data_IF_488762077018
#
_entry.id   IF_488762077018
#
_cell.length_a   1.000
_cell.length_b   1.000
_cell.length_c   1.000
_cell.angle_alpha   90.00
_cell.angle_beta   90.00
_cell.angle_gamma   90.00
#
_symmetry.space_group_name_H-M   'P 1'
#
loop_
_entity.id
_entity.type
_entity.pdbx_description
1 polymer ?
#
# COMPACT_ATOMS: atom_id res chain seq x y z
N UNK A 1 82.83 19.12 11.19
CA UNK A 1 82.86 18.61 9.87
C UNK A 1 82.14 17.47 9.24
N UNK A 2 80.65 17.90 8.58
CA UNK A 2 80.36 16.84 7.60
C UNK A 2 80.10 15.46 8.16
N UNK A 3 79.19 14.81 7.89
CA UNK A 3 78.24 14.37 6.69
C UNK A 3 78.67 13.55 5.96
N UNK A 4 78.08 12.47 5.54
CA UNK A 4 77.42 11.86 4.42
C UNK A 4 76.82 10.51 4.18
N UNK A 5 75.34 10.10 3.77
CA UNK A 5 74.55 9.42 3.36
C UNK A 5 74.34 7.76 4.31
N UNK A 6 73.65 7.78 4.26
CA UNK A 6 71.88 7.07 3.77
C UNK A 6 71.99 5.05 3.41
N UNK A 7 71.53 4.61 3.51
CA UNK A 7 71.30 3.41 2.19
C UNK A 7 70.55 2.05 2.94
N UNK A 8 69.93 1.76 3.31
CA UNK A 8 69.18 0.68 2.46
C UNK A 8 68.59 -0.59 3.79
N UNK A 9 67.55 -1.28 3.74
CA UNK A 9 66.87 -1.94 4.81
C UNK A 9 67.47 -3.59 4.64
N UNK A 10 67.58 -3.92 5.97
CA UNK A 10 67.95 -5.48 5.97
C UNK A 10 67.48 -5.76 7.42
N UNK A 11 66.77 -6.26 7.94
CA UNK A 11 66.17 -6.59 9.41
C UNK A 11 65.92 -8.39 8.94
N UNK A 12 67.08 -8.74 9.29
CA UNK A 12 67.17 -10.43 9.16
C UNK A 12 67.78 -10.66 10.77
N UNK A 13 66.65 -11.30 11.62
CA UNK A 13 67.02 -12.26 12.36
C UNK A 13 68.01 -12.11 13.34
N UNK A 14 67.80 -12.02 14.31
CA UNK A 14 68.93 -12.17 15.65
C UNK A 14 68.48 -13.71 16.08
N UNK A 15 68.93 -14.42 15.75
CA UNK A 15 69.08 -16.36 16.93
C UNK A 15 69.69 -15.85 17.99
N UNK A 16 68.90 -16.26 18.95
CA UNK A 16 69.34 -16.42 20.58
C UNK A 16 70.21 -17.71 20.57
N UNK A 17 71.83 -17.24 20.86
CA UNK A 17 72.70 -18.63 20.40
C UNK A 17 72.59 -19.23 22.16
N UNK A 18 72.77 -20.64 21.57
CA UNK A 18 72.68 -21.58 22.84
C UNK A 18 73.63 -21.46 23.26
N UNK A 19 74.58 -20.43 23.74
CA UNK A 19 75.44 -20.13 24.88
C UNK A 19 75.11 -19.29 26.10
N UNK A 20 73.93 -18.85 26.00
CA UNK A 20 72.71 -17.95 27.24
C UNK A 20 72.30 -19.29 27.83
N UNK A 21 71.42 -20.67 26.75
CA UNK A 21 71.09 -21.60 27.27
C UNK A 21 71.28 -22.52 28.57
N UNK A 22 72.85 -22.34 28.14
CA UNK A 22 73.93 -23.23 29.08
C UNK A 22 74.27 -22.43 30.46
N UNK A 23 74.21 -21.49 30.48
CA UNK A 23 74.74 -20.52 31.60
C UNK A 23 73.31 -20.54 33.02
N UNK A 24 72.38 -20.78 32.12
CA UNK A 24 71.28 -20.78 33.16
C UNK A 24 70.81 -22.57 33.85
N UNK A 25 71.27 -23.19 33.31
CA UNK A 25 70.89 -25.12 33.25
C UNK A 25 72.53 -25.32 34.35
N UNK A 26 73.75 -24.43 34.78
CA UNK A 26 74.42 -24.62 35.93
C UNK A 26 74.54 -24.45 36.76
N UNK A 27 73.71 -23.64 37.68
CA UNK A 27 73.55 -23.04 39.28
C UNK A 27 72.19 -23.88 39.52
N UNK A 28 72.56 -25.23 40.37
CA UNK A 28 71.45 -26.19 41.18
C UNK A 28 70.72 -25.29 41.96
N UNK A 29 69.43 -25.77 41.77
CA UNK A 29 68.53 -26.66 43.16
C UNK A 29 67.23 -27.33 42.28
N UNK A 30 67.40 -28.24 42.80
CA UNK A 30 66.06 -29.52 41.93
C UNK A 30 64.89 -29.76 42.38
N UNK A 31 64.23 -28.30 43.19
CA UNK A 31 63.02 -28.32 44.11
C UNK A 31 61.78 -27.37 43.75
N UNK A 32 62.90 -26.42 43.60
CA UNK A 32 61.63 -25.15 43.38
C UNK A 32 60.83 -24.84 41.96
N UNK A 33 61.68 -25.59 40.65
CA UNK A 33 61.14 -25.48 39.26
C UNK A 33 60.35 -26.08 39.04
N UNK A 34 59.47 -27.78 39.71
CA UNK A 34 58.56 -28.23 39.16
C UNK A 34 57.63 -27.29 40.02
N UNK A 35 57.31 -27.21 41.08
CA UNK A 35 56.54 -26.16 41.69
C UNK A 35 55.97 -24.92 40.72
N UNK A 36 57.12 -24.26 40.72
CA UNK A 36 56.81 -23.18 39.82
C UNK A 36 56.34 -23.23 38.63
N UNK A 37 56.56 -24.34 37.62
CA UNK A 37 55.93 -24.97 36.27
C UNK A 37 54.56 -24.88 36.64
N UNK A 38 54.50 -26.06 37.43
CA UNK A 38 52.76 -26.56 37.81
C UNK A 38 52.19 -25.42 38.24
N UNK A 39 52.89 -24.70 39.09
CA UNK A 39 51.87 -23.12 39.75
C UNK A 39 51.73 -22.52 38.26
N UNK A 40 52.20 -22.13 37.08
CA UNK A 40 52.52 -21.44 35.84
C UNK A 40 51.44 -22.38 34.95
N UNK A 41 51.79 -23.56 34.91
CA UNK A 41 50.65 -23.74 34.01
C UNK A 41 48.89 -24.24 35.08
N UNK A 42 49.10 -24.20 36.48
CA UNK A 42 47.73 -24.33 37.03
C UNK A 42 47.39 -22.58 36.51
N UNK A 43 47.70 -21.71 36.80
CA UNK A 43 48.00 -20.39 36.78
C UNK A 43 47.35 -20.34 35.32
N UNK A 44 47.94 -20.89 34.43
CA UNK A 44 47.50 -20.53 32.41
C UNK A 44 46.11 -21.46 32.62
N UNK A 45 45.74 -22.54 32.96
CA UNK A 45 44.54 -23.19 33.03
C UNK A 45 43.71 -22.78 33.63
N UNK A 46 43.77 -21.70 34.63
CA UNK A 46 42.79 -21.34 35.18
C UNK A 46 42.95 -19.99 35.27
N UNK A 47 43.38 -19.01 34.20
CA UNK A 47 43.48 -17.99 33.20
C UNK A 47 42.71 -18.48 31.99
N UNK A 48 43.00 -19.57 31.13
CA UNK A 48 42.31 -20.21 29.98
C UNK A 48 40.91 -20.77 30.02
N UNK A 49 40.67 -21.32 31.54
CA UNK A 49 39.32 -21.90 31.77
C UNK A 49 38.53 -20.48 32.32
N UNK A 50 39.18 -19.45 32.81
CA UNK A 50 38.43 -18.44 33.54
C UNK A 50 38.05 -17.77 32.35
N UNK A 51 39.38 -17.13 31.31
CA UNK A 51 38.78 -16.90 30.05
C UNK A 51 37.79 -17.64 29.36
N UNK A 52 37.74 -18.64 29.36
CA UNK A 52 36.42 -19.78 28.60
C UNK A 52 35.28 -19.87 29.71
N UNK A 53 35.24 -19.64 30.93
CA UNK A 53 34.46 -19.74 32.12
C UNK A 53 33.73 -18.74 31.48
N UNK A 54 34.81 -17.42 31.46
CA UNK A 54 34.05 -15.66 31.34
C UNK A 54 33.12 -15.81 30.09
N UNK A 55 33.96 -15.80 28.53
CA UNK A 55 33.31 -15.94 28.05
C UNK A 55 32.12 -16.72 27.82
N UNK A 56 32.25 -18.32 28.38
CA UNK A 56 30.65 -19.04 28.57
C UNK A 56 29.81 -18.64 29.18
N UNK A 57 30.08 -17.48 30.54
CA UNK A 57 29.21 -17.43 30.68
C UNK A 57 28.74 -15.62 30.64
N UNK A 58 29.58 -15.08 29.88
CA UNK A 58 29.00 -13.94 29.02
C UNK A 58 28.33 -14.22 28.09
N UNK A 59 28.74 -15.34 26.93
CA UNK A 59 27.48 -15.74 25.73
C UNK A 59 26.60 -16.41 26.67
N UNK A 60 26.60 -17.30 27.48
CA UNK A 60 25.12 -17.83 28.03
C UNK A 60 24.10 -16.43 28.55
N UNK A 61 24.94 -15.00 29.17
CA UNK A 61 24.00 -14.27 29.89
C UNK A 61 23.72 -12.95 28.10
N UNK A 62 24.54 -13.24 27.34
CA UNK A 62 24.11 -12.65 25.83
C UNK A 62 22.97 -13.41 25.41
N UNK A 63 23.47 -14.99 25.49
CA UNK A 63 22.42 -15.74 24.52
C UNK A 63 21.26 -15.25 25.12
N UNK A 64 20.90 -15.29 26.07
CA UNK A 64 19.37 -15.12 27.32
C UNK A 64 18.59 -14.03 26.73
N UNK A 65 19.50 -13.08 26.78
CA UNK A 65 19.14 -11.29 26.50
C UNK A 65 18.85 -11.26 24.65
N UNK A 66 19.91 -12.17 23.69
CA UNK A 66 19.36 -11.87 22.43
C UNK A 66 18.45 -12.87 22.32
N UNK A 67 17.70 -13.95 22.80
CA UNK A 67 16.66 -15.17 22.53
C UNK A 67 15.56 -14.53 23.03
N UNK A 68 15.47 -13.65 24.33
CA UNK A 68 14.51 -12.59 24.61
C UNK A 68 14.29 -11.36 23.95
N UNK A 69 15.17 -11.50 23.21
CA UNK A 69 14.95 -9.96 22.27
C UNK A 69 14.41 -10.54 21.10
N UNK A 70 14.30 -11.29 20.63
CA UNK A 70 14.11 -12.42 19.28
C UNK A 70 12.40 -12.67 19.75
N UNK A 71 12.10 -13.06 20.86
CA UNK A 71 10.57 -13.21 21.32
C UNK A 71 9.76 -12.19 21.48
N UNK A 72 10.41 -10.90 22.16
CA UNK A 72 10.17 -9.74 22.42
C UNK A 72 9.58 -9.31 21.12
N UNK A 73 10.45 -9.19 19.91
CA UNK A 73 10.21 -8.58 18.26
C UNK A 73 8.93 -10.14 17.65
N UNK A 74 9.23 -11.25 18.23
CA UNK A 74 8.41 -11.71 17.58
C UNK A 74 6.94 -11.39 17.67
N UNK A 75 7.14 -11.20 19.33
CA UNK A 75 5.34 -10.68 20.12
C UNK A 75 4.97 -10.03 19.33
N UNK A 76 5.87 -8.51 19.18
CA UNK A 76 5.70 -7.39 18.40
C UNK A 76 4.91 -7.65 17.32
N UNK A 77 5.43 -8.43 16.17
CA UNK A 77 4.86 -8.94 15.08
C UNK A 77 3.64 -9.32 14.93
N UNK A 78 3.73 -10.75 15.75
CA UNK A 78 2.24 -11.63 16.29
C UNK A 78 1.12 -10.00 16.55
N UNK A 79 1.21 -9.13 17.51
CA UNK A 79 0.09 -8.09 17.85
C UNK A 79 -0.12 -7.23 17.15
N UNK A 80 1.09 -6.77 16.65
CA UNK A 80 0.23 -5.41 15.51
C UNK A 80 -0.16 -6.89 13.84
N UNK A 81 -0.09 -7.77 13.48
CA UNK A 81 -0.92 -8.43 12.51
C UNK A 81 -2.20 -8.76 13.18
N UNK A 82 -2.09 -9.09 14.49
CA UNK A 82 -3.88 -9.52 15.45
C UNK A 82 -4.55 -7.91 14.85
N UNK A 83 -3.65 -7.00 15.21
CA UNK A 83 -4.68 -5.49 15.10
C UNK A 83 -4.33 -5.48 13.92
N UNK A 84 -4.19 -5.64 12.96
CA UNK A 84 -3.86 -5.38 11.07
C UNK A 84 -5.29 -6.36 10.87
N UNK A 85 -5.60 -7.95 10.85
CA UNK A 85 -6.04 -8.61 10.47
C UNK A 85 -7.76 -8.56 11.02
N UNK A 86 -7.87 -7.97 12.21
CA UNK A 86 -8.92 -7.84 13.29
C UNK A 86 -9.44 -6.33 12.36
N UNK A 87 -8.82 -5.28 12.11
CA UNK A 87 -9.17 -3.90 11.42
C UNK A 87 -9.47 -4.53 10.14
N UNK A 88 -9.13 -5.43 9.59
CA UNK A 88 -9.46 -5.47 7.85
C UNK A 88 -10.69 -6.44 8.28
N UNK A 89 -10.81 -7.12 9.08
CA UNK A 89 -11.89 -8.30 9.09
C UNK A 89 -13.43 -7.23 8.88
N UNK A 90 -13.67 -5.75 10.00
CA UNK A 90 -14.32 -4.98 9.93
C UNK A 90 -14.90 -4.31 8.75
N UNK A 91 -13.99 -4.36 7.37
CA UNK A 91 -13.88 -4.01 5.83
C UNK A 91 -14.97 -4.73 5.25
N UNK A 92 -16.12 -4.08 5.18
CA UNK A 92 -17.44 -4.83 3.95
C UNK A 92 -17.41 -4.02 2.79
N UNK A 93 -16.29 -3.14 2.67
CA UNK A 93 -17.21 -2.19 1.33
C UNK A 93 -15.15 -1.30 1.43
N UNK A 94 -14.86 -1.08 -0.09
CA UNK A 94 -13.67 -1.26 -0.33
C UNK A 94 -13.29 0.56 -0.21
N UNK A 95 -14.32 1.50 -0.07
CA UNK A 95 -14.22 3.02 0.60
C UNK A 95 -13.74 3.16 2.39
N UNK A 96 -13.89 1.86 2.67
CA UNK A 96 -13.91 2.13 3.76
C UNK A 96 -12.13 1.64 4.15
N UNK A 97 -11.62 1.20 3.52
CA UNK A 97 -9.94 0.93 3.49
C UNK A 97 -9.15 2.39 3.68
N UNK A 98 -9.87 3.53 2.84
CA UNK A 98 -9.24 4.60 3.26
C UNK A 98 -9.74 5.75 3.25
N UNK A 99 -11.30 5.59 4.64
CA UNK A 99 -11.95 6.34 4.98
C UNK A 99 -11.15 7.21 6.00
N UNK A 100 -11.41 8.44 6.38
CA UNK A 100 -10.40 9.47 7.06
C UNK A 100 -11.57 8.92 8.72
N UNK A 101 -11.29 7.89 9.60
CA UNK A 101 -11.81 7.92 10.86
C UNK A 101 -11.28 7.42 11.76
N UNK A 102 -11.21 8.21 13.03
CA UNK A 102 -10.48 7.33 14.15
C UNK A 102 -10.07 5.90 14.51
N UNK A 103 -9.48 5.43 14.48
CA UNK A 103 -8.57 3.98 14.57
C UNK A 103 -9.05 3.14 12.98
N UNK A 104 -9.34 3.92 11.67
CA UNK A 104 -9.29 2.96 10.35
C UNK A 104 -7.89 2.10 9.91
N UNK A 105 -8.43 1.37 9.10
CA UNK A 105 -7.17 0.24 8.93
C UNK A 105 -6.16 0.71 8.30
N UNK A 106 -5.82 2.40 7.80
CA UNK A 106 -5.08 2.77 7.11
C UNK A 106 -4.20 3.36 8.11
N UNK A 107 -4.89 3.84 9.95
CA UNK A 107 -3.31 3.66 10.74
C UNK A 107 -2.99 2.80 10.95
N UNK A 108 -4.00 1.32 11.37
CA UNK A 108 -3.53 0.11 11.63
C UNK A 108 -2.20 -0.19 10.99
N UNK A 109 -2.67 -0.07 9.53
CA UNK A 109 -1.63 -0.38 8.30
C UNK A 109 -0.18 0.05 8.48
N UNK A 110 -0.54 1.75 8.60
CA UNK A 110 0.79 2.27 8.91
C UNK A 110 1.03 1.61 10.19
N UNK A 111 0.70 1.95 11.41
CA UNK A 111 1.42 1.36 12.80
C UNK A 111 2.35 0.21 12.26
N UNK A 112 1.55 -0.84 11.83
CA UNK A 112 2.14 -2.52 11.86
C UNK A 112 3.71 -1.86 10.99
N UNK A 113 3.15 -1.90 9.36
CA UNK A 113 4.72 -1.15 8.99
C UNK A 113 5.70 -0.65 9.73
N UNK A 114 5.26 0.37 10.80
CA UNK A 114 6.41 1.16 11.44
C UNK A 114 6.92 0.40 12.60
N UNK A 115 6.57 -0.88 12.67
CA UNK A 115 6.68 -1.78 14.14
C UNK A 115 7.44 -3.12 12.98
N UNK A 116 7.17 -2.89 12.11
CA UNK A 116 7.75 -4.12 11.03
C UNK A 116 9.38 -3.31 10.60
N UNK A 117 9.26 -2.45 10.48
CA UNK A 117 10.68 -1.78 10.32
C UNK A 117 11.46 -1.59 11.50
N UNK A 118 10.99 -1.29 12.48
CA UNK A 118 11.73 -1.34 13.93
C UNK A 118 12.27 -2.66 14.48
N UNK A 119 11.84 -3.59 14.13
CA UNK A 119 11.75 -5.00 14.28
C UNK A 119 12.98 -5.43 13.03
N UNK A 120 13.04 -4.57 11.82
CA UNK A 120 14.06 -5.49 10.70
C UNK A 120 15.57 -4.70 11.43
N UNK A 121 15.32 -3.58 11.82
CA UNK A 121 16.69 -2.62 12.75
C UNK A 121 17.29 -3.65 13.65
N UNK A 122 16.31 -4.06 14.62
CA UNK A 122 16.54 -4.57 15.85
C UNK A 122 17.74 -6.32 15.03
N UNK A 123 16.63 -6.84 14.40
CA UNK A 123 17.04 -7.96 13.96
C UNK A 123 18.36 -7.85 13.13
N UNK A 124 18.79 -6.63 12.17
CA UNK A 124 20.17 -6.19 11.81
C UNK A 124 21.13 -6.50 12.85
N UNK A 125 20.92 -5.48 13.53
CA UNK A 125 21.72 -5.33 15.06
C UNK A 125 21.95 -6.53 15.70
N UNK A 126 21.19 -7.59 15.71
CA UNK A 126 21.66 -8.98 16.59
C UNK A 126 22.34 -10.04 15.79
N UNK A 127 21.87 -10.05 14.23
CA UNK A 127 22.69 -10.97 13.33
C UNK A 127 24.35 -10.31 13.11
N UNK A 128 25.03 -9.37 13.61
CA UNK A 128 26.32 -9.01 13.40
C UNK A 128 26.91 -10.01 14.79
N UNK A 129 26.67 -10.91 15.19
CA UNK A 129 26.96 -11.93 16.89
C UNK A 129 26.93 -13.28 16.28
N UNK A 130 28.38 -13.80 16.84
CA UNK A 130 28.27 -15.61 16.53
C UNK A 130 27.33 -16.25 16.94
N UNK A 131 26.06 -16.76 16.58
CA UNK A 131 24.79 -17.29 17.10
C UNK A 131 24.55 -18.53 16.69
N UNK A 132 24.61 -19.56 17.79
CA UNK A 132 23.84 -21.13 17.47
C UNK A 132 22.65 -20.87 16.88
N UNK A 133 21.69 -19.47 16.77
CA UNK A 133 20.11 -19.18 16.49
C UNK A 133 20.38 -18.49 15.62
N UNK A 134 21.13 -18.31 14.42
CA UNK A 134 21.57 -18.35 13.04
C UNK A 134 20.47 -18.08 12.04
N UNK A 135 20.04 -19.28 11.93
CA UNK A 135 19.18 -19.76 10.94
C UNK A 135 17.70 -19.05 11.12
N UNK A 136 17.16 -19.19 12.25
CA UNK A 136 15.93 -18.61 12.82
C UNK A 136 15.64 -16.70 12.75
N UNK A 137 16.99 -16.08 13.12
CA UNK A 137 17.37 -14.83 12.72
C UNK A 137 17.15 -14.42 11.34
N UNK A 138 17.92 -15.38 10.82
CA UNK A 138 17.92 -14.73 9.11
C UNK A 138 16.58 -15.32 8.77
N UNK A 139 15.65 -16.44 8.80
CA UNK A 139 14.59 -16.78 8.93
C UNK A 139 13.53 -15.32 8.82
N UNK A 140 13.75 -14.95 10.11
CA UNK A 140 12.68 -14.14 10.96
C UNK A 140 13.24 -12.69 9.90
N UNK A 141 14.34 -12.40 9.81
CA UNK A 141 14.66 -11.28 8.73
C UNK A 141 13.75 -11.25 7.56
N UNK A 142 14.40 -12.27 6.97
CA UNK A 142 13.57 -12.45 5.26
C UNK A 142 11.87 -12.56 5.36
N UNK A 143 11.25 -13.27 6.12
CA UNK A 143 9.85 -12.98 6.61
C UNK A 143 9.37 -11.77 7.17
N UNK A 144 9.91 -10.77 8.09
CA UNK A 144 10.23 -9.29 8.20
C UNK A 144 10.18 -8.19 7.05
N UNK A 145 11.05 -8.44 6.04
CA UNK A 145 11.18 -8.10 4.70
C UNK A 145 9.77 -8.04 3.86
N UNK A 146 9.60 -9.44 3.55
CA UNK A 146 8.57 -9.91 2.96
C UNK A 146 7.26 -9.17 3.19
N UNK A 147 6.91 -9.58 4.64
CA UNK A 147 5.44 -8.90 5.33
C UNK A 147 5.85 -7.22 4.42
N UNK A 148 6.97 -6.61 4.92
CA UNK A 148 6.52 -5.09 5.23
C UNK A 148 6.48 -4.86 3.43
N UNK A 149 7.43 -5.57 2.87
CA UNK A 149 6.75 -5.27 1.13
C UNK A 149 5.39 -5.27 0.49
N UNK A 150 4.84 -6.74 1.33
CA UNK A 150 3.93 -7.08 1.07
C UNK A 150 2.46 -5.78 1.71
N UNK A 151 2.92 -5.31 2.97
CA UNK A 151 2.14 -4.34 3.70
C UNK A 151 2.30 -3.11 2.93
N UNK A 152 3.30 -2.53 2.01
CA UNK A 152 3.46 -1.51 1.07
C UNK A 152 2.83 -1.42 -0.31
N UNK A 153 2.73 -2.29 -0.85
CA UNK A 153 1.97 -2.89 -2.11
C UNK A 153 0.44 -2.51 -1.64
N UNK A 154 0.23 -3.00 -0.56
CA UNK A 154 -1.22 -3.07 0.04
C UNK A 154 -1.57 -1.75 0.45
N UNK A 155 -0.72 -0.66 0.82
CA UNK A 155 -0.71 0.84 0.96
C UNK A 155 -0.66 1.33 -0.57
N UNK A 156 -0.08 0.91 -1.17
CA UNK A 156 -0.07 1.86 -2.45
C UNK A 156 -1.21 1.50 -3.50
N UNK A 157 -1.69 -0.04 -3.31
CA UNK A 157 -2.81 -0.16 -3.67
C UNK A 157 -3.73 0.87 -3.43
N UNK A 158 -4.30 0.70 -1.73
CA UNK A 158 -4.90 1.90 -1.46
C UNK A 158 -4.78 3.28 -1.58
N UNK A 159 -3.45 3.56 -1.74
CA UNK A 159 -4.31 5.24 -2.09
C UNK A 159 -3.99 5.02 -3.71
N UNK A 160 -3.89 4.44 -4.83
CA UNK A 160 -4.39 4.68 -5.77
C UNK A 160 -6.07 4.08 -6.24
N UNK A 161 -6.70 3.21 -5.27
CA UNK A 161 -8.05 3.35 -4.93
C UNK A 161 -8.71 4.71 -4.42
N UNK A 162 -8.74 5.01 -3.33
CA UNK A 162 -8.98 6.20 -2.79
C UNK A 162 -8.70 7.81 -4.09
N UNK A 163 -7.57 7.65 -5.28
CA UNK A 163 -7.71 8.32 -6.03
C UNK A 163 -8.22 8.01 -7.39
N UNK A 164 -9.01 6.88 -7.34
CA UNK A 164 -9.79 6.37 -8.32
C UNK A 164 -9.29 5.81 -9.29
N UNK A 165 -8.31 5.40 -9.59
CA UNK A 165 -7.43 5.15 -10.38
C UNK A 165 -7.34 3.28 -10.69
N UNK A 166 -7.74 2.98 -9.80
CA UNK A 166 -7.74 1.38 -10.00
C UNK A 166 -9.12 1.04 -10.78
N UNK A 167 -8.54 0.00 -11.96
CA UNK A 167 -9.73 -0.30 -12.92
C UNK A 167 -9.70 -1.74 -13.16
N UNK A 168 -9.05 -2.22 -12.76
CA UNK A 168 -9.11 -3.98 -12.70
C UNK A 168 -8.47 -4.44 -11.61
N UNK A 169 -8.55 -5.72 -11.88
CA UNK A 169 -8.57 -6.69 -10.75
C UNK A 169 -7.05 -7.35 -10.70
N UNK A 170 -6.74 -6.93 -12.04
CA UNK A 170 -5.28 -8.03 -12.54
C UNK A 170 -3.67 -6.85 -11.57
N UNK A 171 -4.13 -5.33 -11.45
CA UNK A 171 -3.69 -4.85 -10.66
C UNK A 171 -2.94 -5.08 -8.90
N UNK A 172 -3.52 -6.25 -8.34
CA UNK A 172 -3.61 -6.86 -7.63
C UNK A 172 -2.51 -8.04 -7.25
N UNK A 173 -2.16 -8.10 -8.78
CA UNK A 173 -0.95 -9.27 -9.27
C UNK A 173 -0.12 -8.95 -8.22
N UNK A 174 0.60 -8.05 -8.07
CA UNK A 174 2.10 -7.91 -7.61
C UNK A 174 1.68 -8.09 -6.08
N UNK A 175 0.65 -7.57 -5.60
CA UNK A 175 0.12 -8.33 -3.99
C UNK A 175 -0.05 -9.29 -3.64
N UNK A 176 -0.59 -9.87 -5.05
CA UNK A 176 -0.22 -11.52 -4.05
C UNK A 176 0.86 -12.57 -4.59
N UNK A 177 1.66 -11.88 -5.35
CA UNK A 177 3.21 -12.43 -5.40
C UNK A 177 3.69 -11.82 -4.47
N UNK A 178 3.71 -11.10 -3.93
CA UNK A 178 4.16 -10.24 -2.39
C UNK A 178 3.46 -11.38 -1.26
N UNK A 179 2.57 -11.29 -1.34
CA UNK A 179 1.51 -12.18 -0.22
C UNK A 179 2.19 -13.53 -0.26
N UNK A 180 2.11 -14.04 -1.62
CA UNK A 180 3.07 -15.80 -1.58
C UNK A 180 4.45 -15.80 -1.04
N UNK A 181 4.88 -14.90 -1.28
CA UNK A 181 6.68 -14.77 -0.88
C UNK A 181 6.36 -14.63 0.62
N UNK A 182 5.93 -14.25 1.11
CA UNK A 182 5.45 -13.62 2.55
C UNK A 182 5.16 -15.12 3.51
N UNK A 183 4.14 -15.77 2.65
CA UNK A 183 3.73 -16.96 2.89
C UNK A 183 4.81 -17.98 3.40
N UNK A 184 5.46 -18.25 2.03
CA UNK A 184 6.58 -19.73 1.77
C UNK A 184 7.70 -19.03 3.06
N UNK A 185 8.17 -17.43 3.22
CA UNK A 185 9.29 -17.00 4.31
C UNK A 185 8.50 -17.51 5.32
N UNK A 186 7.39 -17.40 5.91
CA UNK A 186 6.78 -17.73 7.50
C UNK A 186 6.80 -18.85 7.71
N UNK A 187 6.43 -20.04 6.55
CA UNK A 187 6.89 -21.40 6.70
C UNK A 187 8.09 -21.91 6.93
N UNK A 188 9.11 -21.37 6.03
CA UNK A 188 10.40 -21.38 6.43
C UNK A 188 10.89 -20.61 7.43
N UNK A 189 9.95 -20.08 8.22
CA UNK A 189 10.70 -19.73 9.78
C UNK A 189 9.91 -20.30 10.68
N UNK A 190 8.96 -20.60 10.57
CA UNK A 190 8.02 -21.65 11.56
C UNK A 190 9.27 -23.80 11.43
N UNK A 191 9.46 -23.49 10.14
CA UNK A 191 10.43 -24.77 10.15
C UNK A 191 11.63 -24.61 11.20
N UNK A 192 12.49 -23.51 10.30
CA UNK A 192 13.89 -23.32 11.12
C UNK A 192 13.75 -23.30 12.34
N UNK A 193 12.72 -23.00 13.02
CA UNK A 193 12.04 -22.55 14.69
C UNK A 193 12.13 -24.03 15.38
N UNK A 194 13.29 -24.49 15.44
CA UNK A 194 13.72 -25.74 16.14
C UNK A 194 13.96 -25.69 18.30
N UNK A 195 13.97 -24.31 18.20
CA UNK A 195 13.99 -23.97 19.56
C UNK A 195 13.22 -23.26 20.24
N UNK A 196 11.41 -22.97 19.37
CA UNK A 196 10.09 -22.99 19.99
C UNK A 196 10.18 -21.28 20.37
N UNK A 197 11.34 -20.52 19.85
CA UNK A 197 11.93 -19.07 19.83
C UNK A 197 10.07 -18.50 19.54
N UNK A 198 9.39 -18.93 18.56
CA UNK A 198 8.06 -18.30 18.09
C UNK A 198 7.33 -19.32 18.92
N UNK A 199 6.34 -18.51 19.76
CA UNK A 199 5.82 -19.14 20.59
C UNK A 199 3.85 -18.47 20.61
N UNK A 200 4.11 -17.97 19.17
CA UNK A 200 2.67 -16.96 18.85
C UNK A 200 2.72 -17.64 17.38
N UNK A 201 1.57 -18.26 17.38
CA UNK A 201 0.82 -18.29 15.31
C UNK A 201 0.43 -16.90 14.92
N UNK A 202 0.94 -16.96 13.62
CA UNK A 202 -0.01 -15.73 13.07
C UNK A 202 -1.40 -15.67 13.20
N UNK A 203 -2.49 -14.77 12.99
CA UNK A 203 -3.66 -15.24 12.72
C UNK A 203 -4.00 -15.57 11.27
N UNK A 204 -4.92 -16.86 10.82
CA UNK A 204 -4.95 -16.92 9.74
C UNK A 204 -5.35 -15.95 8.58
N UNK A 205 -6.11 -15.08 9.00
CA UNK A 205 -6.61 -14.13 8.37
C UNK A 205 -5.64 -13.35 7.98
N UNK A 206 -3.90 -13.12 8.04
CA UNK A 206 -3.35 -12.64 7.23
C UNK A 206 -3.25 -12.99 6.14
N UNK A 207 -3.00 -14.78 6.03
CA UNK A 207 -2.90 -15.07 4.71
C UNK A 207 -4.01 -14.77 3.79
N UNK A 208 -5.27 -14.60 4.32
CA UNK A 208 -6.55 -14.90 3.62
C UNK A 208 -6.96 -13.20 2.62
N UNK A 209 -6.24 -12.51 3.69
CA UNK A 209 -6.39 -10.84 3.47
C UNK A 209 -6.19 -10.38 1.79
N UNK A 210 -5.23 -11.13 1.49
CA UNK A 210 -5.04 -11.01 -0.23
C UNK A 210 -6.18 -11.64 -1.50
N UNK A 211 -6.64 -12.57 -1.25
CA UNK A 211 -7.79 -12.49 -1.36
C UNK A 211 -9.26 -11.64 -1.10
N UNK A 212 -9.43 -11.90 0.15
CA UNK A 212 -10.13 -10.69 0.51
C UNK A 212 -10.30 -9.50 0.09
N UNK A 213 -8.50 -8.61 -0.46
CA UNK A 213 -8.72 -8.15 -1.30
C UNK A 213 -9.32 -8.03 -2.66
N UNK A 214 -9.29 -8.76 -3.25
CA UNK A 214 -9.67 -9.47 -4.61
C UNK A 214 -11.46 -9.21 -4.62
N UNK A 215 -11.57 -9.81 -3.75
CA UNK A 215 -13.23 -9.99 -3.82
C UNK A 215 -14.02 -8.07 -3.10
N UNK A 216 -13.18 -7.26 -2.53
CA UNK A 216 -13.34 -6.09 -2.10
C UNK A 216 -13.31 -5.31 -3.91
N UNK A 217 -12.21 -5.61 -4.67
CA UNK A 217 -12.10 -4.54 -5.50
C UNK A 217 -13.08 -4.93 -6.50
N UNK A 218 -13.52 -6.18 -6.58
CA UNK A 218 -14.70 -6.81 -7.76
C UNK A 218 -15.84 -5.98 -7.52
N UNK A 219 -15.92 -6.47 -5.87
CA UNK A 219 -17.26 -5.60 -5.69
C UNK A 219 -16.97 -3.43 -6.29
N UNK A 220 -15.73 -3.51 -5.89
CA UNK A 220 -15.87 -1.78 -5.80
C UNK A 220 -15.94 -1.24 -7.76
N UNK A 221 -15.57 -2.70 -8.58
CA UNK A 221 -15.48 -2.13 -9.79
C UNK A 221 -17.16 -2.41 -10.53
N UNK A 222 -17.59 -3.62 -9.99
CA UNK A 222 -18.74 -3.94 -10.34
C UNK A 222 -20.08 -2.48 -9.84
N UNK A 223 -19.59 -1.94 -8.78
CA UNK A 223 -20.82 -1.41 -8.71
C UNK A 223 -20.33 0.54 -9.14
N UNK A 224 -19.17 0.82 -9.39
CA UNK A 224 -18.35 1.74 -10.80
C UNK A 224 -19.20 1.62 -11.57
N UNK A 225 -19.15 0.31 -12.21
CA UNK A 225 -19.97 -0.32 -13.57
C UNK A 225 -21.03 0.27 -13.64
N UNK A 226 -21.81 -0.47 -12.56
CA UNK A 226 -23.39 -0.21 -12.02
C UNK A 226 -23.86 1.21 -12.63
N UNK A 227 -23.35 1.97 -11.39
CA UNK A 227 -23.40 3.24 -11.39
C UNK A 227 -23.25 4.10 -12.80
N UNK A 228 -22.15 3.49 -13.82
CA UNK A 228 -22.06 4.61 -15.21
C UNK A 228 -23.02 3.92 -15.72
N UNK A 229 -23.73 2.48 -15.57
CA UNK A 229 -24.91 2.47 -16.30
C UNK A 229 -26.15 3.00 -16.39
N UNK A 230 -26.51 3.27 -14.45
CA UNK A 230 -27.66 4.20 -14.55
C UNK A 230 -27.73 5.72 -14.84
N UNK A 231 -26.16 6.04 -15.00
CA UNK A 231 -26.19 6.91 -15.34
C UNK A 231 -26.63 7.26 -16.60
N UNK A 232 -25.88 6.37 -17.57
CA UNK A 232 -25.95 6.13 -18.81
C UNK A 232 -27.59 6.21 -19.61
N UNK A 233 -28.32 5.32 -18.37
CA UNK A 233 -29.64 5.08 -18.97
C UNK A 233 -30.55 6.53 -18.81
N UNK A 234 -30.09 7.04 -17.13
CA UNK A 234 -30.66 8.60 -16.97
C UNK A 234 -30.92 9.28 -18.24
N UNK A 235 -29.22 9.59 -18.63
CA UNK A 235 -28.87 10.36 -19.69
C UNK A 235 -29.61 9.89 -21.30
N UNK A 236 -29.75 8.77 -21.21
CA UNK A 236 -31.04 8.87 -22.27
C UNK A 236 -32.47 8.96 -22.45
N UNK A 237 -32.82 9.10 -21.08
CA UNK A 237 -34.22 9.59 -20.97
C UNK A 237 -34.11 10.71 -20.83
N UNK A 238 -33.76 11.64 -20.68
CA UNK A 238 -33.20 13.07 -20.45
C UNK A 238 -33.04 13.58 -21.86
N UNK A 239 -31.39 12.86 -22.94
CA UNK A 239 -31.62 13.06 -24.28
C UNK A 239 -33.13 12.70 -25.12
N UNK A 240 -34.18 11.73 -24.63
CA UNK A 240 -35.19 11.33 -25.35
C UNK A 240 -36.36 12.75 -25.19
N UNK A 241 -36.51 13.34 -23.72
CA UNK A 241 -37.57 14.34 -23.49
C UNK A 241 -36.87 15.50 -24.49
N UNK A 242 -35.52 16.15 -24.11
CA UNK A 242 -35.35 16.81 -24.99
C UNK A 242 -35.45 17.08 -26.76
N UNK A 243 -35.30 15.67 -27.63
CA UNK A 243 -35.21 15.56 -28.43
C UNK A 243 -36.89 15.37 -29.02
N UNK A 244 -37.72 14.88 -28.14
CA UNK A 244 -38.91 14.68 -28.78
C UNK A 244 -39.78 16.06 -28.45
N UNK A 245 -39.62 17.28 -27.26
CA UNK A 245 -39.63 18.54 -27.04
C UNK A 245 -39.18 19.52 -28.57
N UNK A 246 -38.02 19.20 -28.94
CA UNK A 246 -37.49 20.11 -30.51
C UNK A 246 -38.31 19.49 -31.31
N UNK A 247 -38.96 18.34 -31.60
CA UNK A 247 -39.34 17.57 -32.34
C UNK A 247 -41.16 18.54 -32.40
N UNK A 248 -41.29 18.26 -31.28
CA UNK A 248 -42.79 18.99 -31.37
C UNK A 248 -42.80 20.41 -31.69
N UNK A 249 -41.34 21.25 -31.30
CA UNK A 249 -41.64 22.00 -31.73
C UNK A 249 -41.37 22.87 -33.52
N UNK A 250 -40.74 21.72 -33.95
CA UNK A 250 -40.38 21.45 -35.43
C UNK A 250 -41.61 21.47 -36.16
N UNK A 251 -42.74 20.31 -35.44
CA UNK A 251 -43.93 19.76 -36.22
C UNK A 251 -45.21 20.96 -35.50
N UNK A 252 -44.48 21.79 -34.96
CA UNK A 252 -45.36 23.27 -34.85
C UNK A 252 -46.73 22.85 -33.29
N UNK A 253 -46.48 21.75 -32.79
CA UNK A 253 -47.01 20.84 -31.86
C UNK A 253 -46.89 21.46 -30.49
N UNK A 254 -47.79 22.69 -30.08
CA UNK A 254 -47.60 23.57 -28.99
C UNK A 254 -47.94 22.70 -27.73
N UNK A 255 -49.11 21.48 -28.07
CA UNK A 255 -49.74 20.95 -26.82
C UNK A 255 -48.66 20.12 -26.67
N UNK A 256 -48.29 19.46 -27.67
CA UNK A 256 -46.98 18.06 -27.35
C UNK A 256 -45.84 18.99 -26.42
N UNK A 257 -45.09 20.10 -26.84
CA UNK A 257 -44.24 20.99 -25.81
C UNK A 257 -44.58 20.79 -24.73
N UNK A 258 -45.93 21.46 -24.44
CA UNK A 258 -46.09 21.77 -22.95
C UNK A 258 -46.12 20.69 -22.19
N UNK A 259 -46.58 19.10 -22.97
CA UNK A 259 -46.26 17.87 -22.06
C UNK A 259 -44.88 17.76 -21.26
N UNK A 260 -43.89 18.26 -22.11
CA UNK A 260 -42.71 17.75 -21.83
C UNK A 260 -41.95 19.25 -20.44
N UNK A 261 -42.66 20.26 -20.71
CA UNK A 261 -42.13 20.96 -19.55
C UNK A 261 -42.54 21.13 -17.98
N UNK A 262 -41.66 21.64 -17.22
CA UNK A 262 -42.17 21.88 -15.82
C UNK A 262 -43.90 23.03 -15.83
N UNK A 263 -44.26 22.96 -14.64
CA UNK A 263 -45.73 23.52 -14.53
C UNK A 263 -45.25 25.23 -14.65
N UNK A 264 -44.16 25.44 -14.02
CA UNK A 264 -43.78 26.68 -13.91
C UNK A 264 -42.76 26.94 -14.98
N UNK A 265 -42.59 26.36 -15.98
CA UNK A 265 -42.23 26.66 -17.69
C UNK A 265 -43.44 26.69 -18.70
N UNK A 266 -44.30 25.69 -18.27
CA UNK A 266 -45.80 26.26 -19.13
C UNK A 266 -46.60 27.35 -18.40
N UNK A 267 -46.02 28.28 -17.53
CA UNK A 267 -46.71 29.33 -17.24
C UNK A 267 -46.03 30.36 -18.39
N UNK A 268 -44.59 30.23 -18.42
CA UNK A 268 -43.64 31.21 -19.30
C UNK A 268 -44.29 30.95 -20.63
N UNK A 269 -44.26 29.72 -21.04
CA UNK A 269 -44.76 28.98 -22.69
C UNK A 269 -45.50 29.68 -23.14
N UNK A 270 -44.64 30.93 -24.25
CA UNK A 270 -45.61 31.48 -25.37
C UNK A 270 -46.07 30.60 -25.87
N UNK A 271 -47.45 29.96 -26.60
CA UNK A 271 -47.51 29.39 -27.86
C UNK A 271 -47.82 30.04 -28.93
N UNK A 272 -47.56 31.66 -28.92
CA UNK A 272 -47.40 31.92 -30.50
C UNK A 272 -46.36 32.27 -31.17
N UNK A 273 -44.99 31.94 -30.35
CA UNK A 273 -43.87 31.73 -30.80
C UNK A 273 -43.35 30.36 -31.47
N UNK A 274 -44.75 29.72 -31.84
CA UNK A 274 -44.42 28.53 -32.93
C UNK A 274 -44.27 28.89 -33.99
N UNK A 275 -45.39 30.44 -34.52
CA UNK A 275 -45.73 30.84 -36.01
C UNK A 275 -44.45 31.62 -36.71
N UNK A 276 -43.54 32.24 -36.23
CA UNK A 276 -43.02 32.53 -37.03
C UNK A 276 -41.48 31.59 -37.58
N UNK A 277 -41.71 30.66 -38.64
CA UNK A 277 -40.88 29.55 -38.72
C UNK A 277 -39.45 30.12 -39.37
N UNK A 278 -38.11 29.92 -38.71
CA UNK A 278 -37.45 29.40 -39.16
C UNK A 278 -37.33 27.48 -38.92
N UNK A 279 -36.88 27.00 -40.11
CA UNK A 279 -37.00 26.01 -40.00
C UNK A 279 -35.97 25.13 -39.30
N UNK A 280 -36.34 24.32 -38.34
CA UNK A 280 -35.61 23.01 -37.48
C UNK A 280 -34.66 22.15 -38.32
N UNK A 281 -33.59 22.31 -39.45
CA UNK A 281 -33.16 21.37 -40.17
C UNK A 281 -32.57 20.13 -39.66
N UNK A 282 -31.63 20.42 -37.83
CA UNK A 282 -30.73 19.59 -37.08
C UNK A 282 -30.70 19.89 -35.81
N UNK A 283 -30.80 19.05 -35.18
CA UNK A 283 -30.80 18.99 -33.66
C UNK A 283 -30.02 17.90 -33.47
N UNK A 284 -28.97 18.44 -32.51
CA UNK A 284 -28.13 17.69 -32.06
C UNK A 284 -27.16 17.61 -30.38
N UNK A 285 -27.06 16.57 -29.81
CA UNK A 285 -27.06 16.83 -28.44
C UNK A 285 -25.43 16.72 -28.19
N UNK A 286 -24.72 17.77 -27.51
CA UNK A 286 -23.27 17.61 -27.77
C UNK A 286 -23.27 17.30 -26.20
N UNK A 287 -23.61 17.56 -25.06
CA UNK A 287 -23.47 16.63 -23.63
C UNK A 287 -24.59 16.91 -22.72
N UNK A 288 -24.39 15.91 -22.14
CA UNK A 288 -25.64 15.75 -20.94
C UNK A 288 -25.04 15.48 -19.43
N UNK A 289 -25.32 16.62 -18.11
CA UNK A 289 -24.48 16.70 -16.83
C UNK A 289 -25.67 16.23 -15.98
N UNK A 290 -25.83 15.26 -15.07
CA UNK A 290 -26.19 14.92 -14.35
C UNK A 290 -25.44 16.19 -13.21
N UNK A 291 -26.10 17.46 -12.39
CA UNK A 291 -26.01 18.33 -11.27
C UNK A 291 -26.38 17.46 -10.03
N UNK A 292 -27.17 16.68 -10.21
CA UNK A 292 -27.36 16.42 -8.56
C UNK A 292 -28.52 15.07 -9.22
N UNK A 293 -29.64 14.73 -8.00
CA UNK A 293 -30.51 13.56 -8.51
C UNK A 293 -31.38 13.95 -9.06
N UNK A 294 -31.73 15.08 -8.91
CA UNK A 294 -33.36 15.78 -9.32
C UNK A 294 -32.97 17.04 -10.89
N UNK A 295 -31.67 17.54 -11.10
CA UNK A 295 -31.48 17.97 -11.85
C UNK A 295 -30.66 17.54 -13.19
N UNK A 296 -30.62 18.01 -14.19
CA UNK A 296 -29.67 18.33 -15.16
C UNK A 296 -29.56 19.07 -16.42
N UNK A 297 -28.21 19.44 -16.60
CA UNK A 297 -27.99 20.21 -17.86
C UNK A 297 -27.80 19.36 -19.47
N UNK A 298 -28.27 19.57 -20.29
CA UNK A 298 -28.29 19.14 -21.89
C UNK A 298 -28.09 20.29 -22.50
N UNK A 299 -26.70 19.95 -22.96
CA UNK A 299 -26.03 21.12 -23.90
C UNK A 299 -26.04 20.59 -25.43
N UNK A 300 -26.58 21.15 -26.59
CA UNK A 300 -27.59 21.07 -27.34
C UNK A 300 -27.53 21.82 -28.61
N UNK A 301 -26.97 21.90 -30.34
CA UNK A 301 -26.90 22.10 -30.91
C UNK A 301 -28.30 22.26 -31.77
N UNK A 302 -28.84 23.28 -32.63
CA UNK A 302 -30.01 23.95 -33.56
C UNK A 302 -29.56 24.28 -34.46
N UNK A 303 -29.96 23.47 -35.86
CA UNK A 303 -29.44 24.41 -37.06
C UNK A 303 -30.71 24.85 -37.27
N UNK A 304 -30.58 25.80 -38.08
CA UNK A 304 -31.96 26.84 -38.49
C UNK A 304 -32.18 27.18 -40.15
N UNK A 305 -33.02 26.59 -40.66
CA UNK A 305 -32.67 27.64 -42.08
C UNK A 305 -34.19 28.31 -42.15
N UNK A 306 -33.58 29.83 -42.85
CA UNK A 306 -34.43 30.82 -43.01
C UNK A 306 -34.99 30.77 -43.96
N UNK A 307 -36.53 31.46 -44.51
CA UNK A 307 -37.12 31.21 -45.92
C UNK A 307 -36.16 31.37 -46.77
N UNK A 308 -35.13 32.42 -46.83
CA UNK A 308 -34.25 32.73 -47.90
C UNK A 308 -33.60 32.08 -47.82
N UNK A 309 -33.74 30.49 -47.23
CA UNK A 309 -32.51 29.16 -47.49
C UNK A 309 -31.02 29.75 -46.60
N UNK A 310 -31.03 30.76 -45.92
CA UNK A 310 -29.56 30.83 -45.14
C UNK A 310 -29.85 29.79 -44.13
N UNK A 311 -28.71 29.44 -43.45
CA UNK A 311 -28.36 28.35 -42.51
C UNK A 311 -27.84 29.30 -41.21
N UNK A 312 -28.40 28.99 -40.36
CA UNK A 312 -27.76 29.48 -39.23
C UNK A 312 -27.52 28.24 -37.85
N UNK A 313 -26.91 28.14 -36.57
CA UNK A 313 -26.80 27.40 -35.88
C UNK A 313 -26.65 28.02 -34.75
N UNK A 314 -27.79 27.75 -33.66
CA UNK A 314 -27.49 28.15 -32.44
C UNK A 314 -27.38 26.99 -31.45
N UNK A 315 -26.82 27.39 -29.95
CA UNK A 315 -26.38 26.34 -29.42
C UNK A 315 -27.49 26.69 -27.97
N UNK A 316 -27.77 25.70 -27.46
CA UNK A 316 -29.33 25.65 -26.48
C UNK A 316 -28.64 24.51 -25.50
N UNK A 317 -29.01 25.33 -24.11
CA UNK A 317 -29.02 24.93 -22.68
C UNK A 317 -30.50 24.35 -22.60
N UNK A 318 -30.82 23.04 -22.20
CA UNK A 318 -31.76 22.75 -21.45
C UNK A 318 -31.53 22.39 -19.69
N UNK A 319 -32.17 22.89 -19.45
CA UNK A 319 -32.01 22.49 -17.73
C UNK A 319 -33.49 21.78 -17.50
N UNK A 320 -33.25 20.23 -16.64
CA UNK A 320 -34.30 19.59 -16.73
C UNK A 320 -34.28 19.44 -15.00
N UNK A 321 -35.64 19.09 -15.37
CA UNK A 321 -35.58 18.92 -13.19
C UNK A 321 -36.36 17.26 -13.31
N UNK A 322 -36.14 16.67 -12.25
CA UNK A 322 -37.26 15.54 -11.87
C UNK A 322 -38.09 15.64 -11.24
N UNK A 323 -39.20 15.64 -11.29
CA UNK A 323 -40.64 15.42 -10.99
C UNK A 323 -41.24 13.80 -10.51
N UNK A 324 -41.09 13.67 -9.81
CA UNK A 324 -41.56 12.26 -9.53
C UNK A 324 -40.91 11.51 -9.84
N UNK A 325 -41.36 10.92 -10.90
CA UNK A 325 -40.40 9.42 -12.25
C UNK A 325 -40.47 9.91 -13.32
N UNK A 326 -40.51 11.63 -13.26
CA UNK A 326 -40.68 11.54 -15.07
C UNK A 326 -39.37 13.37 -14.81
N UNK A 327 -38.66 13.58 -15.65
CA UNK A 327 -37.93 14.45 -16.25
C UNK A 327 -38.64 15.44 -16.92
N UNK A 328 -38.77 16.74 -16.58
CA UNK A 328 -39.75 18.24 -17.50
C UNK A 328 -38.34 19.03 -17.83
N UNK A 329 -38.35 19.43 -18.77
CA UNK A 329 -37.87 21.07 -19.32
C UNK A 329 -38.30 22.17 -18.29
N UNK A 330 -36.94 22.65 -17.58
CA UNK A 330 -37.81 23.86 -16.96
C UNK A 330 -37.45 25.19 -17.69
N UNK A 331 -36.48 25.14 -18.12
CA UNK A 331 -35.65 25.77 -19.42
C UNK A 331 -34.60 25.66 -20.55
N UNK A 332 -34.71 26.26 -21.68
CA UNK A 332 -33.89 26.29 -22.66
C UNK A 332 -33.87 27.97 -23.14
N UNK A 333 -31.78 28.04 -22.86
CA UNK A 333 -31.59 29.02 -23.22
C UNK A 333 -30.34 29.26 -24.27
N UNK A 334 -30.08 30.11 -25.08
CA UNK A 334 -28.94 30.21 -25.56
C UNK A 334 -28.21 30.13 -24.94
N UNK A 335 -26.52 29.68 -25.25
CA UNK A 335 -25.40 29.87 -24.84
C UNK A 335 -24.38 30.05 -25.56
N UNK A 336 -23.13 30.63 -25.33
CA UNK A 336 -22.42 31.18 -26.42
C UNK A 336 -21.02 29.51 -26.02
#
# INVERSE_FOLDING_TARGET
>A
MQDTEMGDLSHEDNEITEEEVERIQKANNPKVMGVMLTIFVAVMVIMIGGLASYYYFTSQKQDSTHEQTIKDNWSDVALATASLTSSFDEIDDFTVLFADTKGNFQKTLNDTNRTLKDISYNLRSISGYAFSGNVVISKMEVFVEKYSDYLRELQSFIDQAKGGLVESIEELKDLHELGDSMNDAYDKLIIADRGKIIDSVLPSELFNMSREMEDLTQKYLDDKKKQGEEENKIKAVINDVASKFIQAYTNKDADSMMSYLTDEAKTEFNRGIVEEAVEVTTFKILDTRLIGDNKTELDAQLTKQTPSQETYTEKKRFILLKKGSQWQIDSWRNFS
#
